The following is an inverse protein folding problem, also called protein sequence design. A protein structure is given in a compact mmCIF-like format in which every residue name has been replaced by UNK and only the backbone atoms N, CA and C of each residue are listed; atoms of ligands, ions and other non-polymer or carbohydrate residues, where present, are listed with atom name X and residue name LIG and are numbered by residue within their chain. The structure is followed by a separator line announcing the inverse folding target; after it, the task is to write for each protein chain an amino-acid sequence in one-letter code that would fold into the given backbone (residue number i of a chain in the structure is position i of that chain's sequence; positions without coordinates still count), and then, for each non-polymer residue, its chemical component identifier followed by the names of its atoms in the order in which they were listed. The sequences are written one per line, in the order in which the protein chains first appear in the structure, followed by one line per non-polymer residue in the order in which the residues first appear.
data_IF_625182240654
#
_entry.id   IF_625182240654
#
_cell.length_a   1.000
_cell.length_b   1.000
_cell.length_c   1.000
_cell.angle_alpha   90.00
_cell.angle_beta   90.00
_cell.angle_gamma   90.00
#
_symmetry.space_group_name_H-M   'P 1'
#
loop_
_entity.id
_entity.type
_entity.pdbx_description
1 polymer ?
#
# COMPACT_ATOMS: atom_id res chain seq x y z
N UNK A 1 -18.00 -13.23 -1.38
CA UNK A 1 -17.21 -12.47 -2.68
C UNK A 1 -17.18 -10.72 -1.86
N UNK A 2 -18.18 -10.15 -1.46
CA UNK A 2 -17.71 -8.74 -0.83
C UNK A 2 -16.56 -8.30 -0.15
N UNK A 3 -16.74 -9.37 1.07
CA UNK A 3 -15.32 -9.01 2.50
C UNK A 3 -14.41 -9.42 1.36
N UNK A 4 -13.84 -10.04 0.96
CA UNK A 4 -12.67 -10.35 -0.31
C UNK A 4 -12.60 -8.99 -0.95
N UNK A 5 -13.60 -8.34 -1.78
CA UNK A 5 -13.45 -7.24 -2.57
C UNK A 5 -12.85 -6.45 -2.19
N UNK A 6 -13.99 -5.74 -0.60
CA UNK A 6 -13.42 -5.07 -0.05
C UNK A 6 -12.17 -4.55 0.17
N UNK A 7 -11.49 -6.24 0.85
CA UNK A 7 -10.34 -5.89 1.65
C UNK A 7 -9.20 -5.71 0.28
N UNK A 8 -9.23 -6.40 -0.97
CA UNK A 8 -8.15 -6.00 -1.77
C UNK A 8 -8.31 -4.74 -2.62
N UNK A 9 -9.59 -4.55 -2.41
CA UNK A 9 -10.09 -2.70 -2.73
C UNK A 9 -9.28 -1.85 -2.25
N UNK A 10 -9.50 -1.96 -0.73
CA UNK A 10 -8.98 -0.94 0.25
C UNK A 10 -6.78 -1.49 -0.15
N UNK A 11 -6.76 -2.46 0.09
CA UNK A 11 -5.27 -3.07 -0.11
C UNK A 11 -4.93 -2.28 -1.52
N UNK A 12 -5.71 -1.92 -2.52
CA UNK A 12 -5.13 -1.59 -4.10
C UNK A 12 -5.10 0.12 -4.00
N UNK A 13 -6.13 0.57 -2.99
CA UNK A 13 -6.08 2.06 -2.75
C UNK A 13 -4.78 2.38 -2.27
N UNK A 14 -4.56 2.01 -1.19
CA UNK A 14 -3.52 2.43 0.06
C UNK A 14 -2.01 1.70 -0.76
N UNK A 15 -1.84 1.09 -1.53
CA UNK A 15 -0.80 1.01 -2.77
C UNK A 15 -0.53 1.89 -3.73
N UNK A 16 -1.91 2.61 -4.40
CA UNK A 16 -1.53 3.96 -5.64
C UNK A 16 -1.49 5.44 -4.16
N UNK A 17 -2.33 4.64 -2.72
CA UNK A 17 -1.54 6.36 -1.44
C UNK A 17 -0.02 6.08 -1.47
N UNK A 18 0.63 4.89 -1.02
CA UNK A 18 1.82 5.25 -1.06
C UNK A 18 2.46 6.12 -2.24
N UNK A 19 2.19 5.27 -3.47
CA UNK A 19 3.30 5.62 -4.17
C UNK A 19 2.79 7.29 -4.24
N UNK A 20 1.81 7.80 -4.45
CA UNK A 20 1.48 9.05 -4.52
C UNK A 20 2.67 9.94 -3.15
N UNK A 21 2.14 9.54 -1.86
CA UNK A 21 3.08 9.94 -1.01
C UNK A 21 3.94 10.16 -1.14
N UNK A 22 4.83 8.96 -1.94
CA UNK A 22 6.45 9.00 -2.34
C UNK A 22 6.79 9.94 -3.21
N UNK A 23 5.89 9.66 -4.67
CA UNK A 23 6.06 11.21 -5.93
C UNK A 23 5.99 12.77 -5.21
N UNK A 24 4.72 12.55 -4.44
CA UNK A 24 4.90 13.87 -3.95
C UNK A 24 6.03 14.51 -3.31
N UNK A 25 6.92 13.48 -2.49
CA UNK A 25 8.18 13.99 -1.33
C UNK A 25 9.35 13.78 -2.95
N UNK A 26 9.54 12.92 -3.77
CA UNK A 26 10.42 12.51 -4.52
C UNK A 26 10.41 13.36 -5.70
N UNK A 27 8.94 13.93 -5.85
CA UNK A 27 8.84 14.42 -7.57
C UNK A 27 9.05 13.04 -8.45
N UNK A 28 9.47 12.22 -8.36
CA UNK A 28 9.70 11.15 -9.45
C UNK A 28 8.35 9.90 -8.82
N UNK A 29 7.95 9.65 -10.32
CA UNK A 29 6.99 8.46 -10.07
C UNK A 29 7.81 6.94 -9.87
N UNK A 30 9.37 6.79 -9.79
CA UNK A 30 9.93 5.25 -9.31
C UNK A 30 8.53 4.31 -8.09
N UNK A 31 8.79 3.54 -8.59
CA UNK A 31 7.94 2.16 -8.10
C UNK A 31 9.45 1.77 -6.82
N UNK A 32 10.41 1.23 -7.47
CA UNK A 32 11.75 0.80 -7.19
C UNK A 32 12.30 1.75 -5.95
N UNK A 33 12.48 3.04 -5.98
CA UNK A 33 13.19 3.52 -4.34
C UNK A 33 11.59 4.59 -3.74
N UNK A 34 11.00 3.49 -2.88
CA UNK A 34 10.27 4.32 -1.77
C UNK A 34 11.10 4.77 -0.51
N UNK A 35 11.53 5.90 -0.73
CA UNK A 35 12.42 6.95 -0.11
C UNK A 35 12.02 7.45 1.52
N UNK A 36 10.85 8.02 1.56
CA UNK A 36 9.63 8.30 2.25
C UNK A 36 9.25 7.23 3.22
N UNK A 37 9.68 7.06 4.53
CA UNK A 37 9.55 6.27 5.22
C UNK A 37 7.78 6.33 5.77
N UNK A 38 7.00 7.19 5.55
CA UNK A 38 5.03 6.92 5.43
C UNK A 38 5.19 6.47 4.47
N UNK A 39 5.59 6.15 3.14
CA UNK A 39 5.28 5.62 2.68
C UNK A 39 6.01 3.94 1.94
N UNK A 40 6.64 3.58 2.50
CA UNK A 40 7.26 2.60 2.83
C UNK A 40 6.20 1.79 4.30
N UNK A 41 6.08 2.61 4.89
CA UNK A 41 4.75 1.81 5.97
C UNK A 41 3.54 1.50 5.38
N UNK A 42 3.07 2.37 4.36
CA UNK A 42 2.13 1.89 3.66
C UNK A 42 1.90 1.13 2.52
N UNK A 43 2.70 0.78 2.26
CA UNK A 43 3.14 0.03 1.12
C UNK A 43 2.97 -1.20 1.96
N UNK A 44 4.17 -1.94 2.91
CA UNK A 44 3.65 -2.73 4.09
C UNK A 44 3.09 -3.18 4.16
N UNK A 45 2.04 -2.48 4.72
CA UNK A 45 0.52 -2.53 4.99
C UNK A 45 0.04 -3.05 4.08
N UNK A 46 -0.45 -2.41 2.91
CA UNK A 46 -0.87 -2.50 1.81
C UNK A 46 -0.68 -4.38 1.05
N UNK A 47 0.58 -4.92 1.29
CA UNK A 47 0.90 -5.99 0.29
C UNK A 47 0.71 -7.20 1.80
N UNK A 48 0.75 -6.88 2.93
CA UNK A 48 0.22 -7.13 3.80
C UNK A 48 -0.88 -7.85 4.53
N UNK A 49 -1.97 -6.74 3.63
CA UNK A 49 -3.63 -6.44 3.65
C UNK A 49 -3.94 -7.76 2.63
N UNK A 50 -2.98 -7.61 1.52
CA UNK A 50 -3.37 -8.26 0.04
C UNK A 50 -2.86 -9.83 -0.09
N UNK A 51 -1.70 -10.04 0.87
CA UNK A 51 -1.31 -11.62 1.60
C UNK A 51 -2.13 -12.09 2.61
N UNK A 52 -2.89 -11.39 3.30
CA UNK A 52 -3.62 -11.97 4.63
C UNK A 52 -2.53 -12.37 5.74
N UNK A 53 -1.52 -11.21 5.91
CA UNK A 53 -0.88 -11.21 7.12
C UNK A 53 -1.42 -11.11 8.15
N UNK A 54 -0.59 -10.97 9.28
CA UNK A 54 -1.45 -10.66 11.05
C UNK A 54 -1.07 -8.64 10.78
N UNK A 55 -2.09 -8.29 11.22
CA UNK A 55 -2.98 -8.69 11.61
C UNK A 55 -4.24 -8.48 10.71
N UNK A 56 -4.28 -9.24 9.33
CA UNK A 56 -4.98 -8.18 8.31
C UNK A 56 -5.65 -9.37 7.62
N UNK A 57 -5.06 -10.93 8.54
CA UNK A 57 -6.28 -12.14 7.88
C UNK A 57 -7.11 -12.73 7.99
N UNK A 58 -8.09 -11.13 8.38
CA UNK A 58 -9.47 -11.70 8.75
C UNK A 58 -10.16 -11.91 8.01
#
# INVERSE_FOLDING_TARGET
ATKYFLVQAAASTLVLFSSMTNAWHTGQWDITQLTHPTSCLIMTAAISMKLGLVPFHF
#
